data_IF_864561862097
#
_entry.id   IF_864561862097
#
_cell.length_a   1.000
_cell.length_b   1.000
_cell.length_c   1.000
_cell.angle_alpha   90.00
_cell.angle_beta   90.00
_cell.angle_gamma   90.00
#
_symmetry.space_group_name_H-M   'P 1'
#
loop_
_entity.id
_entity.type
_entity.pdbx_description
1 polymer ?
#
# COMPACT_ATOMS: atom_id res chain seq x y z
N UNK A 1 -15.52 -2.90 45.24
CA UNK A 1 -15.04 -3.17 43.22
C UNK A 1 -15.24 -4.60 42.92
N UNK A 2 -16.05 -5.25 42.10
CA UNK A 2 -16.21 -6.32 42.27
C UNK A 2 -14.91 -6.98 41.38
N UNK A 3 -14.21 -8.26 41.52
CA UNK A 3 -13.45 -8.65 40.73
C UNK A 3 -13.46 -8.29 39.09
N UNK A 4 -14.90 -8.96 39.08
CA UNK A 4 -15.33 -8.51 37.40
C UNK A 4 -14.96 -7.27 36.62
N UNK A 5 -14.79 -6.41 37.50
CA UNK A 5 -14.84 -4.78 37.24
C UNK A 5 -13.39 -4.38 36.88
N UNK A 6 -12.87 -4.88 38.22
CA UNK A 6 -11.15 -5.04 38.07
C UNK A 6 -10.38 -5.67 37.20
N UNK A 7 -11.13 -6.99 36.73
CA UNK A 7 -10.49 -7.44 35.13
C UNK A 7 -10.80 -6.91 34.39
N UNK A 8 -11.96 -6.34 34.05
CA UNK A 8 -12.46 -5.95 32.83
C UNK A 8 -11.40 -4.60 32.39
N UNK A 9 -10.81 -3.50 33.87
CA UNK A 9 -10.10 -2.26 33.15
C UNK A 9 -9.11 -2.50 32.99
N UNK A 10 -8.48 -3.77 33.80
CA UNK A 10 -7.20 -3.86 33.52
C UNK A 10 -7.09 -4.39 31.75
N UNK A 11 -8.34 -5.72 31.32
CA UNK A 11 -8.23 -5.65 30.03
C UNK A 11 -7.96 -4.89 29.02
N UNK A 12 -9.42 -3.35 29.31
CA UNK A 12 -9.22 -2.61 28.59
C UNK A 12 -7.86 -1.67 28.64
N UNK A 13 -7.33 -1.31 29.46
CA UNK A 13 -6.12 -0.55 29.55
C UNK A 13 -4.82 -1.31 28.92
N UNK A 14 -4.94 -2.53 29.10
CA UNK A 14 -3.83 -3.45 27.85
C UNK A 14 -4.17 -3.46 26.93
N UNK A 15 -5.31 -3.38 25.99
CA UNK A 15 -5.98 -3.56 24.80
C UNK A 15 -5.44 -1.91 24.67
N UNK A 16 -6.38 -1.14 25.17
CA UNK A 16 -5.59 0.24 24.78
C UNK A 16 -3.71 0.50 24.47
N UNK A 17 -3.50 0.28 25.56
CA UNK A 17 -1.90 0.31 25.57
C UNK A 17 -0.88 -0.12 24.75
N UNK A 18 -1.34 -1.60 23.77
CA UNK A 18 -1.24 -2.33 23.00
C UNK A 18 -1.68 -1.49 22.15
N UNK A 19 -2.56 -1.06 21.56
CA UNK A 19 -3.38 0.05 20.32
C UNK A 19 -2.19 0.92 19.95
N UNK A 20 -1.81 2.28 21.19
CA UNK A 20 -1.20 2.96 21.02
C UNK A 20 0.11 3.15 20.44
N UNK A 21 0.88 1.96 21.24
CA UNK A 21 2.09 1.46 21.16
C UNK A 21 2.53 0.98 19.95
N UNK A 22 1.53 -0.25 19.40
CA UNK A 22 1.29 -0.41 17.50
C UNK A 22 1.28 0.57 17.04
N UNK A 23 0.33 1.77 17.22
CA UNK A 23 0.37 3.25 16.26
C UNK A 23 1.78 3.88 16.38
N UNK A 24 2.69 4.17 17.85
CA UNK A 24 3.62 4.72 17.50
C UNK A 24 4.47 4.02 16.53
N UNK A 25 4.96 2.21 17.05
CA UNK A 25 5.93 1.59 16.41
C UNK A 25 5.80 1.34 14.37
N UNK A 26 4.38 1.70 14.35
CA UNK A 26 3.71 1.93 12.74
C UNK A 26 4.03 3.42 12.71
N UNK A 27 4.09 4.55 13.41
CA UNK A 27 4.66 5.95 12.39
C UNK A 27 6.20 5.53 12.45
N UNK A 28 6.94 5.09 13.33
CA UNK A 28 8.18 5.06 12.51
C UNK A 28 8.77 4.17 11.04
N UNK A 29 8.24 3.06 11.17
CA UNK A 29 7.70 2.56 9.49
C UNK A 29 7.05 3.43 8.79
N UNK A 30 6.37 4.38 8.81
CA UNK A 30 5.95 5.47 8.05
C UNK A 30 7.09 6.27 8.06
N UNK A 31 7.71 6.80 8.91
CA UNK A 31 8.61 7.78 8.21
C UNK A 31 9.87 7.05 7.97
N UNK A 32 10.42 5.84 7.70
CA UNK A 32 11.24 5.32 6.91
C UNK A 32 10.44 5.11 5.53
N UNK A 33 9.50 4.53 5.31
CA UNK A 33 8.66 5.17 4.54
C UNK A 33 8.69 6.28 3.48
N UNK A 34 8.17 7.48 4.38
CA UNK A 34 9.05 8.78 3.77
C UNK A 34 9.94 8.97 3.36
N UNK A 35 11.01 8.53 4.03
CA UNK A 35 12.48 9.41 2.86
C UNK A 35 12.39 8.35 1.85
N UNK A 36 12.02 7.40 2.22
CA UNK A 36 12.51 6.54 0.90
C UNK A 36 11.34 6.71 -0.48
N UNK A 37 10.60 7.30 -0.32
CA UNK A 37 9.44 8.13 -0.93
C UNK A 37 9.75 9.51 -0.94
N UNK A 38 10.34 10.06 -0.66
CA UNK A 38 11.07 11.65 -0.47
C UNK A 38 12.22 11.91 -2.10
N UNK A 39 12.96 10.59 -1.72
CA UNK A 39 13.97 10.12 -3.02
C UNK A 39 13.61 10.12 -3.86
N UNK A 40 13.03 9.10 -4.21
CA UNK A 40 11.82 8.89 -5.48
C UNK A 40 11.29 9.68 -6.20
N UNK A 41 10.35 10.44 -5.23
CA UNK A 41 9.82 12.07 -5.41
C UNK A 41 10.65 12.80 -6.26
N UNK A 42 12.09 13.06 -5.46
CA UNK A 42 13.07 14.28 -6.26
C UNK A 42 13.77 13.79 -7.19
N UNK A 43 13.92 12.12 -7.81
CA UNK A 43 14.15 11.67 -9.00
C UNK A 43 13.31 11.78 -9.91
N UNK A 44 11.69 11.65 -9.65
CA UNK A 44 10.79 12.16 -10.78
C UNK A 44 10.79 13.70 -11.26
N UNK A 45 11.26 14.53 -10.32
CA UNK A 45 10.83 16.08 -10.51
C UNK A 45 12.37 16.38 -11.20
N UNK A 46 13.46 15.32 -10.88
CA UNK A 46 14.66 15.57 -12.13
C UNK A 46 14.29 15.34 -13.41
N UNK A 47 13.46 14.15 -13.47
CA UNK A 47 13.37 13.50 -14.52
C UNK A 47 12.24 14.42 -15.54
N UNK A 48 11.74 15.21 -14.85
CA UNK A 48 10.09 16.13 -14.90
C UNK A 48 11.21 17.57 -15.54
N UNK A 49 12.09 17.87 -15.12
CA UNK A 49 12.60 19.17 -15.28
C UNK A 49 13.55 18.85 -16.48
N UNK A 50 14.24 18.03 -16.59
CA UNK A 50 15.32 17.19 -17.56
C UNK A 50 14.10 16.91 -18.94
N UNK A 51 13.18 17.08 -19.08
CA UNK A 51 11.96 16.28 -20.34
C UNK A 51 12.11 15.03 -20.65
N UNK A 52 12.47 14.51 -19.62
CA UNK A 52 12.78 12.90 -19.55
C UNK A 52 11.23 11.97 -19.63
N UNK A 53 10.37 12.53 -20.20
CA UNK A 53 8.93 12.19 -19.81
C UNK A 53 8.85 10.96 -20.10
N UNK A 54 8.87 9.97 -20.22
CA UNK A 54 8.89 8.45 -20.99
C UNK A 54 9.36 7.98 -19.22
N UNK A 55 11.09 7.88 -18.88
CA UNK A 55 11.26 7.34 -17.48
C UNK A 55 10.50 8.07 -16.63
N UNK A 56 9.87 9.34 -16.53
CA UNK A 56 9.03 9.34 -15.25
C UNK A 56 7.59 8.90 -15.61
N UNK A 57 6.83 8.69 -16.64
CA UNK A 57 5.95 8.04 -16.81
C UNK A 57 5.89 6.08 -16.08
N UNK A 58 7.15 5.55 -16.91
CA UNK A 58 7.32 4.17 -16.42
C UNK A 58 7.47 4.29 -15.11
N UNK A 59 8.18 5.37 -14.08
CA UNK A 59 8.05 5.67 -12.54
C UNK A 59 7.19 5.81 -12.01
N UNK A 60 5.87 6.50 -12.73
CA UNK A 60 4.86 7.09 -12.10
C UNK A 60 3.86 5.41 -12.34
N UNK A 61 3.88 5.05 -13.47
CA UNK A 61 3.21 3.46 -13.95
C UNK A 61 3.57 2.41 -12.68
N UNK A 62 5.05 2.40 -12.09
CA UNK A 62 5.31 1.62 -11.47
C UNK A 62 4.98 2.08 -9.99
N UNK A 63 4.99 3.20 -9.37
CA UNK A 63 4.18 3.50 -8.47
C UNK A 63 2.87 3.01 -8.05
N UNK A 64 1.69 3.72 -9.48
CA UNK A 64 0.70 3.41 -9.47
C UNK A 64 0.30 1.86 -9.01
N UNK A 65 1.04 0.82 -9.68
CA UNK A 65 1.03 -0.64 -9.71
C UNK A 65 1.48 -1.20 -8.10
N UNK A 66 2.12 -0.53 -7.27
CA UNK A 66 2.85 -0.95 -6.10
C UNK A 66 1.34 -0.61 -5.45
N UNK A 67 0.55 0.57 -5.49
CA UNK A 67 -0.37 1.38 -4.34
C UNK A 67 -1.46 0.15 -5.02
N UNK A 68 -1.60 -0.01 -5.87
CA UNK A 68 -2.33 -1.00 -6.06
C UNK A 68 -2.37 -2.86 -5.39
N UNK A 69 -1.19 -3.10 -5.35
CA UNK A 69 -0.42 -3.99 -4.68
C UNK A 69 -1.13 -3.76 -3.24
N UNK A 70 -0.33 -3.23 -2.28
CA UNK A 70 -0.39 -2.64 -1.33
C UNK A 70 -2.21 -1.89 -0.77
N UNK A 71 -2.84 -2.14 -1.11
CA UNK A 71 -4.48 -1.47 -1.47
C UNK A 71 -5.05 -3.34 -1.09
N UNK A 72 -4.29 -4.29 -2.21
CA UNK A 72 -4.70 -5.23 -2.31
C UNK A 72 -4.46 -6.35 -0.63
N UNK A 73 -3.21 -6.04 -0.69
CA UNK A 73 -2.33 -6.58 0.53
C UNK A 73 -3.40 -5.83 2.22
N UNK A 74 -3.86 -4.34 1.78
CA UNK A 74 -4.20 -3.99 2.97
C UNK A 74 -5.51 -4.12 3.33
N UNK A 75 -6.83 -4.80 2.25
CA UNK A 75 -8.07 -5.10 2.72
C UNK A 75 -8.42 -5.57 3.88
N UNK A 76 -7.44 -6.78 3.96
CA UNK A 76 -7.46 -7.38 5.22
C UNK A 76 -6.57 -7.44 6.20
N UNK A 77 -6.14 -6.61 6.06
CA UNK A 77 -4.96 -6.37 7.14
C UNK A 77 -5.23 -5.54 8.45
N UNK A 78 -4.60 -5.38 9.61
CA UNK A 78 -5.24 -4.65 10.92
C UNK A 78 -5.07 -3.32 11.09
N UNK A 79 -4.48 -2.45 9.96
CA UNK A 79 -4.82 -1.52 9.96
C UNK A 79 -5.92 -0.08 10.15
N UNK A 80 -7.12 -1.54 9.13
CA UNK A 80 -8.49 -0.82 9.80
C UNK A 80 -8.74 -0.57 10.80
N UNK A 81 -7.74 -1.70 12.13
CA UNK A 81 -8.53 -1.40 13.23
C UNK A 81 -7.43 -0.23 13.78
N UNK A 82 -6.64 0.12 13.24
CA UNK A 82 -5.43 1.15 13.94
C UNK A 82 -5.97 2.20 13.00
N UNK A 83 -6.22 2.45 11.80
CA UNK A 83 -6.72 4.00 11.83
C UNK A 83 -8.26 3.31 11.00
N UNK A 84 -8.98 3.64 11.83
CA UNK A 84 -10.25 3.48 11.32
C UNK A 84 -10.95 4.87 10.75
N UNK A 85 -10.22 5.59 10.86
CA UNK A 85 -10.16 7.27 10.05
C UNK A 85 -9.96 7.28 8.72
N UNK A 86 -9.11 6.36 8.03
CA UNK A 86 -8.95 6.31 7.13
C UNK A 86 -9.64 5.08 5.84
N UNK A 87 -10.77 4.87 6.33
CA UNK A 87 -11.80 3.78 5.75
C UNK A 87 -12.68 4.52 6.33
N UNK A 88 -13.36 5.52 6.81
CA UNK A 88 -14.47 6.06 7.15
C UNK A 88 -14.54 7.41 6.13
N UNK A 89 -16.27 7.80 6.37
CA UNK A 89 -16.40 9.14 6.14
C UNK A 89 -15.86 9.21 4.42
N UNK A 90 -15.51 10.81 4.29
CA UNK A 90 -15.02 11.28 2.99
C UNK A 90 -13.27 10.96 2.54
N UNK A 91 -12.76 10.39 3.35
CA UNK A 91 -11.38 9.52 2.80
C UNK A 91 -11.90 8.19 2.86
N UNK A 92 -12.53 7.04 2.66
CA UNK A 92 -13.27 6.56 1.94
C UNK A 92 -13.59 6.75 0.36
N UNK A 93 -14.51 7.68 0.10
CA UNK A 93 -15.17 8.09 -0.84
C UNK A 93 -14.36 8.84 -2.13
N UNK A 94 -12.81 9.36 -1.17
CA UNK A 94 -12.02 9.65 -2.46
C UNK A 94 -11.12 8.69 -2.60
N UNK A 95 -10.62 7.60 -1.23
CA UNK A 95 -9.58 7.09 -1.46
C UNK A 95 -10.42 6.00 -3.38
N UNK A 96 -11.91 5.61 -2.84
CA UNK A 96 -12.48 4.35 -3.81
C UNK A 96 -11.93 4.67 -5.33
N UNK A 97 -12.36 6.41 -5.38
CA UNK A 97 -13.00 7.18 -6.55
C UNK A 97 -10.92 7.22 -7.13
N UNK A 98 -9.84 7.39 -6.30
CA UNK A 98 -8.34 7.31 -6.56
C UNK A 98 -8.36 5.94 -7.31
N UNK A 99 -8.11 4.89 -6.36
CA UNK A 99 -8.69 3.34 -6.52
C UNK A 99 -9.36 3.02 -8.16
N UNK A 100 -10.38 3.46 -8.31
CA UNK A 100 -11.14 3.28 -9.70
C UNK A 100 -10.65 3.94 -10.72
N UNK A 101 -9.69 5.23 -10.76
CA UNK A 101 -8.74 5.99 -11.84
C UNK A 101 -7.71 5.17 -12.06
N UNK A 102 -6.86 4.48 -11.11
CA UNK A 102 -5.98 3.95 -10.82
C UNK A 102 -5.71 2.81 -11.56
N UNK A 103 -6.90 2.01 -11.24
CA UNK A 103 -6.84 0.44 -12.07
C UNK A 103 -7.62 0.59 -13.40
N UNK A 104 -8.66 1.22 -13.92
CA UNK A 104 -9.12 2.02 -14.84
C UNK A 104 -7.62 2.24 -15.95
N UNK A 105 -7.18 3.39 -15.33
CA UNK A 105 -5.60 3.83 -16.19
C UNK A 105 -4.70 2.37 -16.48
N UNK A 106 -4.50 2.04 -15.17
CA UNK A 106 -3.62 0.07 -15.70
C UNK A 106 -4.66 -0.68 -16.55
N UNK A 107 -6.01 -0.72 -16.34
CA UNK A 107 -6.25 -1.33 -17.72
C UNK A 107 -6.28 -1.11 -18.89
N UNK A 108 -6.17 0.29 -19.26
CA UNK A 108 -5.98 0.63 -20.39
C UNK A 108 -4.39 0.72 -20.91
N UNK A 109 -3.06 0.42 -19.85
CA UNK A 109 -1.97 1.42 -19.66
C UNK A 109 -1.51 -0.46 -18.93
N UNK A 110 -1.86 -1.42 -19.53
CA UNK A 110 -1.08 -2.73 -19.28
C UNK A 110 0.57 -2.59 -19.27
N UNK A 111 1.01 -2.55 -17.69
CA UNK A 111 2.71 -2.72 -17.64
C UNK A 111 2.81 -4.33 -17.32
N UNK A 112 4.35 -4.82 -17.68
CA UNK A 112 4.71 -5.89 -17.10
C UNK A 112 5.47 -5.64 -15.60
N UNK A 113 4.59 -6.31 -14.90
CA UNK A 113 5.17 -6.30 -13.78
C UNK A 113 6.69 -7.00 -13.33
N UNK A 114 7.00 -7.91 -14.06
CA UNK A 114 8.33 -8.86 -14.21
C UNK A 114 8.27 -9.22 -15.50
N UNK A 115 10.04 -9.43 -16.26
CA UNK A 115 9.92 -9.88 -17.35
C UNK A 115 10.28 -11.38 -17.04
N UNK A 116 9.79 -12.63 -17.47
CA UNK A 116 9.93 -14.30 -17.46
C UNK A 116 11.48 -14.11 -17.22
N UNK A 117 12.57 -13.88 -17.86
CA UNK A 117 14.06 -13.64 -17.70
C UNK A 117 14.86 -13.05 -16.51
N UNK A 118 13.88 -12.18 -15.88
CA UNK A 118 13.91 -11.56 -14.75
C UNK A 118 13.52 -12.23 -13.44
N UNK A 119 12.86 -13.08 -13.56
CA UNK A 119 11.89 -14.21 -12.16
C UNK A 119 12.94 -15.32 -12.97
N UNK A 120 13.19 -15.61 -13.48
CA UNK A 120 14.33 -17.06 -14.06
C UNK A 120 15.45 -17.16 -13.46
N UNK A 121 16.32 -15.58 -13.14
CA UNK A 121 17.02 -14.96 -12.25
C UNK A 121 17.11 -15.16 -10.86
N UNK A 122 15.88 -14.66 -10.15
CA UNK A 122 15.41 -14.82 -8.73
C UNK A 122 15.72 -16.38 -7.96
N UNK A 123 15.84 -15.97 -6.83
CA UNK A 123 15.92 -17.22 -6.09
C UNK A 123 14.04 -17.52 -5.66
N UNK A 124 14.09 -18.85 -5.09
CA UNK A 124 12.11 -19.17 -4.71
C UNK A 124 11.39 -18.59 -4.05
N UNK A 125 11.74 -17.59 -3.04
CA UNK A 125 11.15 -17.19 -2.18
C UNK A 125 10.96 -15.64 -2.94
N UNK A 126 11.43 -14.89 -3.60
CA UNK A 126 11.96 -14.17 -3.75
C UNK A 126 10.82 -13.86 -5.14
N UNK A 127 10.71 -15.08 -6.02
CA UNK A 127 10.24 -15.26 -7.41
C UNK A 127 8.66 -15.35 -7.00
N UNK A 128 8.15 -16.36 -5.85
CA UNK A 128 6.99 -16.42 -5.48
C UNK A 128 6.17 -15.33 -4.91
N UNK A 129 7.45 -14.37 -4.47
CA UNK A 129 6.67 -12.68 -3.87
C UNK A 129 6.41 -12.44 -4.86
N UNK A 130 7.32 -12.05 -5.61
CA UNK A 130 6.96 -10.95 -7.62
C UNK A 130 5.27 -11.81 -8.04
N UNK A 131 5.15 -13.42 -7.90
CA UNK A 131 4.11 -13.84 -8.88
C UNK A 131 3.09 -13.06 -7.59
N UNK A 132 3.29 -13.41 -6.56
CA UNK A 132 1.93 -12.96 -5.72
C UNK A 132 1.28 -11.79 -5.89
N UNK A 133 2.26 -10.93 -5.98
CA UNK A 133 2.23 -9.28 -6.24
C UNK A 133 1.47 -9.32 -7.50
N UNK A 134 2.23 -10.19 -8.70
CA UNK A 134 1.54 -9.85 -9.81
C UNK A 134 -0.16 -10.61 -9.93
N UNK A 135 -0.55 -11.44 -9.15
CA UNK A 135 -1.48 -11.65 -9.49
C UNK A 135 -2.51 -11.13 -8.41
N UNK A 136 -2.06 -10.32 -7.21
CA UNK A 136 -2.70 -9.17 -6.53
C UNK A 136 -2.92 -7.95 -7.40
N UNK A 137 -2.19 -7.39 -8.14
CA UNK A 137 -2.52 -6.42 -9.12
C UNK A 137 -3.20 -6.54 -10.12
N UNK A 138 -3.35 -7.70 -10.37
CA UNK A 138 -3.78 -8.49 -11.80
C UNK A 138 -5.17 -8.08 -10.95
N UNK A 139 -5.88 -8.74 -10.06
CA UNK A 139 -6.91 -8.90 -9.15
C UNK A 139 -7.58 -7.63 -9.07
N UNK A 140 -6.81 -6.79 -8.26
CA UNK A 140 -7.12 -5.44 -7.87
C UNK A 140 -7.75 -4.56 -8.87
N UNK A 141 -6.87 -4.75 -9.90
CA UNK A 141 -7.32 -4.42 -11.09
C UNK A 141 -8.41 -4.48 -12.04
N UNK A 142 -9.02 -6.04 -12.06
CA UNK A 142 -9.98 -6.00 -12.33
C UNK A 142 -11.59 -6.18 -11.19
N UNK A 143 -11.33 -5.75 -10.51
CA UNK A 143 -12.33 -5.53 -8.82
C UNK A 143 -12.69 -4.12 -9.51
N UNK A 144 -11.52 -3.02 -9.39
CA UNK A 144 -11.95 -1.94 -9.51
C UNK A 144 -11.59 -0.82 -10.57
N UNK A 145 -11.35 -1.53 -11.50
CA UNK A 145 -11.75 -0.76 -12.91
C UNK A 145 -12.98 -0.07 -13.71
N UNK A 146 -13.78 0.48 -13.59
CA UNK A 146 -14.87 1.23 -14.41
C UNK A 146 -14.80 0.94 -15.98
#
# INVERSE_FOLDING_TARGET
MKIRAVVALVLFTAIGAFVLGTRMGATGHVQADAKFIASLTTTKLKDLESGNLERLREALEFDRDLALIRHGEGENGLSIYLWPEMVAGEYKAIGQRGLARAATYRKEHPTKWAEPETLDSLDSDTRRGLEENARMLERVTAEYAQ
#
